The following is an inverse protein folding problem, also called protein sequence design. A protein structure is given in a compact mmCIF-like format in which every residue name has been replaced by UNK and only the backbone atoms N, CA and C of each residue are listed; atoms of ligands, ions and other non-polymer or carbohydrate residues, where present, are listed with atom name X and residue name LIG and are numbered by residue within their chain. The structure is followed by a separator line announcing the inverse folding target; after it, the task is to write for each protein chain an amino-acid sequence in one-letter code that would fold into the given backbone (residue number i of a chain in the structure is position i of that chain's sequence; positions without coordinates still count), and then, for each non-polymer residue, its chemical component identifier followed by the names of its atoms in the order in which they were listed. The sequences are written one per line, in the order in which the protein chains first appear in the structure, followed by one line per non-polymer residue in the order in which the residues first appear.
data_IF_909611183310
#
_entry.id   IF_909611183310
#
_cell.length_a   1.000
_cell.length_b   1.000
_cell.length_c   1.000
_cell.angle_alpha   90.00
_cell.angle_beta   90.00
_cell.angle_gamma   90.00
#
_symmetry.space_group_name_H-M   'P 1'
#
loop_
_entity.id
_entity.type
_entity.pdbx_description
1 polymer ?
#
# COMPACT_ATOMS: atom_id res chain seq x y z
N UNK A 1 -24.72 35.99 27.06
CA UNK A 1 -24.54 34.55 25.78
C UNK A 1 -22.92 34.57 25.99
N UNK A 2 -21.90 34.53 26.35
CA UNK A 2 -20.39 34.59 26.78
C UNK A 2 -20.15 32.89 26.86
N UNK A 3 -20.43 32.22 27.75
CA UNK A 3 -20.13 31.38 28.12
C UNK A 3 -19.91 30.36 27.49
N UNK A 4 -21.04 30.14 26.48
CA UNK A 4 -20.71 28.55 25.62
C UNK A 4 -19.80 28.56 24.89
N UNK A 5 -19.10 29.87 24.11
CA UNK A 5 -17.96 30.09 23.74
C UNK A 5 -16.53 29.50 24.66
N UNK A 6 -16.52 30.04 25.22
CA UNK A 6 -15.48 30.12 25.89
C UNK A 6 -15.07 28.66 26.81
N UNK A 7 -16.21 27.77 27.06
CA UNK A 7 -16.15 26.21 27.02
C UNK A 7 -15.88 25.70 26.20
N UNK A 8 -16.18 25.92 24.61
CA UNK A 8 -15.98 25.55 23.61
C UNK A 8 -14.40 25.50 23.67
N UNK A 9 -13.98 27.02 23.52
CA UNK A 9 -12.19 26.81 23.63
C UNK A 9 -11.59 26.15 24.75
N UNK A 10 -11.97 25.79 25.86
CA UNK A 10 -11.46 24.85 27.07
C UNK A 10 -11.48 23.59 26.68
N UNK A 11 -12.30 23.23 25.55
CA UNK A 11 -11.90 22.00 24.87
C UNK A 11 -11.08 21.83 23.32
N UNK A 12 -10.76 22.43 23.40
CA UNK A 12 -10.38 22.69 22.33
C UNK A 12 -8.47 23.26 22.56
N UNK A 13 -8.25 23.29 23.93
CA UNK A 13 -7.10 23.59 24.48
C UNK A 13 -5.85 22.68 24.83
N UNK A 14 -6.72 20.81 25.14
CA UNK A 14 -5.91 19.82 25.28
C UNK A 14 -5.41 19.59 23.63
N UNK A 15 -4.23 19.74 23.97
CA UNK A 15 -3.29 19.09 22.39
C UNK A 15 -3.75 17.74 22.04
N UNK A 16 -4.19 17.27 21.35
CA UNK A 16 -4.13 16.09 20.94
C UNK A 16 -2.88 15.50 21.23
N UNK A 17 -3.19 14.37 21.96
CA UNK A 17 -0.89 13.94 22.43
C UNK A 17 -1.20 12.80 21.24
N UNK A 18 -0.07 13.55 20.17
CA UNK A 18 0.19 12.51 19.46
C UNK A 18 1.40 11.96 19.72
N UNK A 19 2.05 11.79 21.10
CA UNK A 19 3.03 10.73 21.36
C UNK A 19 2.15 9.38 21.47
N UNK A 20 0.81 9.25 21.93
CA UNK A 20 0.57 8.08 21.75
C UNK A 20 0.80 6.79 21.13
N UNK A 21 0.42 5.84 21.42
CA UNK A 21 1.22 4.69 20.69
C UNK A 21 -0.45 4.39 19.80
N UNK A 22 -1.44 4.70 20.08
CA UNK A 22 -2.74 4.59 19.28
C UNK A 22 -2.51 6.16 18.10
N UNK A 23 -2.47 7.11 18.61
CA UNK A 23 -1.96 8.83 17.73
C UNK A 23 -0.83 8.17 16.78
N UNK A 24 0.02 7.44 17.26
CA UNK A 24 0.96 7.40 16.18
C UNK A 24 0.32 6.50 14.96
N UNK A 25 0.12 5.29 15.16
CA UNK A 25 -0.15 4.23 14.57
C UNK A 25 -1.45 4.65 13.03
N UNK A 26 -2.85 5.46 13.57
CA UNK A 26 -2.82 6.20 13.10
C UNK A 26 -2.47 7.12 12.13
N UNK A 27 -1.34 8.09 12.47
CA UNK A 27 -0.64 9.08 11.51
C UNK A 27 0.57 8.12 10.92
N UNK A 28 0.89 7.11 11.03
CA UNK A 28 1.80 6.44 10.33
C UNK A 28 0.93 5.95 9.14
N UNK A 29 -0.14 5.30 9.66
CA UNK A 29 -1.48 4.95 8.43
C UNK A 29 -1.86 5.76 7.77
N UNK A 30 -1.91 6.99 7.86
CA UNK A 30 -1.95 8.28 7.16
C UNK A 30 -0.57 8.18 6.06
N UNK A 31 0.31 8.12 6.62
CA UNK A 31 1.72 8.41 6.09
C UNK A 31 2.19 7.22 5.22
N UNK A 32 2.01 5.94 5.56
CA UNK A 32 2.30 5.06 4.81
C UNK A 32 1.13 4.54 3.43
N UNK A 33 2.41 3.77 2.52
CA UNK A 33 1.85 3.49 1.00
C UNK A 33 2.10 4.57 0.05
N UNK A 34 1.96 4.46 -1.34
CA UNK A 34 1.67 4.99 -2.30
C UNK A 34 0.76 6.38 -1.90
N UNK A 35 -0.68 6.22 -1.61
CA UNK A 35 -1.66 7.55 -1.13
C UNK A 35 -1.48 7.54 0.20
N UNK A 36 0.42 8.36 0.16
CA UNK A 36 0.49 9.06 1.90
C UNK A 36 -0.41 10.55 1.66
N UNK A 37 -1.06 10.69 2.52
CA UNK A 37 -2.31 11.99 3.02
C UNK A 37 -3.45 11.97 2.31
N UNK A 38 -3.78 10.64 1.45
CA UNK A 38 -5.18 10.29 0.76
C UNK A 38 -6.06 9.47 2.37
N UNK A 39 -7.51 10.89 2.27
CA UNK A 39 -8.70 10.19 3.17
C UNK A 39 -8.54 8.57 3.34
N UNK A 40 -8.78 8.16 4.51
CA UNK A 40 -8.85 6.94 4.69
C UNK A 40 -10.00 6.63 5.72
N UNK A 41 -10.88 5.38 5.09
CA UNK A 41 -12.26 5.33 5.70
C UNK A 41 -12.09 4.32 6.97
N UNK A 42 -10.79 3.04 6.77
CA UNK A 42 -10.78 2.61 8.08
C UNK A 42 -9.12 2.01 8.30
N UNK A 43 -9.04 2.37 9.54
CA UNK A 43 -7.71 1.12 10.26
C UNK A 43 -8.31 0.63 10.56
N UNK A 44 -7.21 -0.81 10.56
CA UNK A 44 -7.33 -1.81 11.42
C UNK A 44 -6.16 -1.48 12.43
N UNK A 45 -6.18 -1.77 13.64
CA UNK A 45 -5.47 -1.55 14.40
C UNK A 45 -5.44 -2.71 15.85
N UNK A 46 -4.57 -3.44 15.97
CA UNK A 46 -4.42 -4.11 17.13
C UNK A 46 -4.88 -3.69 18.79
N UNK A 47 -4.91 -4.44 19.88
CA UNK A 47 -4.88 -4.07 21.53
C UNK A 47 -3.54 -3.69 21.40
N UNK A 48 -2.75 -3.91 20.80
CA UNK A 48 -0.74 -3.35 21.09
C UNK A 48 -0.83 -2.20 20.27
N UNK A 49 -1.85 -1.59 19.79
CA UNK A 49 -1.96 -0.21 18.82
C UNK A 49 -0.82 -0.95 17.35
N UNK A 50 -0.83 -1.86 17.01
CA UNK A 50 -0.44 -2.22 15.69
C UNK A 50 -1.10 -2.20 14.26
N UNK A 51 -0.40 -1.36 13.54
CA UNK A 51 -1.52 -1.04 12.29
C UNK A 51 -1.44 -2.55 11.30
N UNK A 52 -2.75 -2.84 11.28
CA UNK A 52 -2.61 -4.41 10.78
C UNK A 52 -3.20 -4.24 9.07
N UNK A 53 -3.99 -3.43 8.80
CA UNK A 53 -4.27 -2.45 7.62
C UNK A 53 -5.35 -1.18 7.23
N UNK A 54 -5.46 -1.13 5.90
CA UNK A 54 -5.74 0.24 6.13
C UNK A 54 -6.98 0.17 4.87
N UNK A 55 -7.84 1.10 4.66
CA UNK A 55 -8.99 0.80 3.11
C UNK A 55 -9.16 2.23 3.03
N UNK A 56 -8.71 3.10 1.91
CA UNK A 56 -8.50 4.63 1.50
C UNK A 56 -10.16 4.30 1.16
N UNK A 57 -10.74 5.48 1.23
CA UNK A 57 -12.23 6.05 0.42
C UNK A 57 -12.25 5.84 -0.61
N UNK A 58 -13.14 5.38 -0.95
CA UNK A 58 -13.51 4.91 -2.65
C UNK A 58 -12.84 4.26 -3.53
N UNK A 59 -12.17 3.45 -2.75
CA UNK A 59 -11.69 2.44 -3.23
C UNK A 59 -11.39 0.98 -3.21
N UNK A 60 -12.48 0.79 -2.07
CA UNK A 60 -12.55 -0.04 -1.87
C UNK A 60 -14.28 -0.94 -2.22
N UNK A 61 -14.95 0.08 -1.98
CA UNK A 61 -16.37 -0.23 -2.49
C UNK A 61 -16.91 -0.27 -4.05
N UNK A 62 -16.66 1.25 -4.70
CA UNK A 62 -16.13 0.91 -6.32
C UNK A 62 -15.42 -0.18 -7.04
N UNK A 63 -14.52 -0.81 -6.32
CA UNK A 63 -13.93 -1.86 -7.11
C UNK A 63 -14.76 -3.56 -6.85
N UNK A 64 -15.57 -3.34 -5.99
CA UNK A 64 -16.02 -4.91 -5.69
C UNK A 64 -17.28 -4.77 -6.04
N UNK A 65 -18.17 -3.46 -6.25
CA UNK A 65 -19.13 -3.74 -6.57
C UNK A 65 -19.54 -4.01 -8.18
N UNK A 66 -18.80 -3.37 -8.96
CA UNK A 66 -18.62 -3.46 -10.16
C UNK A 66 -17.93 -4.60 -10.78
N UNK A 67 -17.09 -5.12 -10.14
CA UNK A 67 -16.49 -7.02 -10.48
C UNK A 67 -17.09 -8.01 -9.61
N UNK A 68 -17.20 -8.26 -8.66
CA UNK A 68 -17.46 -9.14 -7.64
C UNK A 68 -18.84 -9.61 -7.79
N UNK A 69 -19.85 -8.18 -8.17
CA UNK A 69 -21.16 -8.29 -7.27
C UNK A 69 -21.29 -8.34 -5.98
N UNK A 70 -20.26 -8.26 -5.13
CA UNK A 70 -20.39 -8.86 -3.43
C UNK A 70 -20.85 -7.56 -3.06
N UNK A 71 -21.89 -8.13 -1.92
CA UNK A 71 -21.75 -6.81 -0.76
C UNK A 71 -21.08 -5.75 -0.39
N UNK A 72 -21.01 -4.72 0.19
CA UNK A 72 -19.93 -4.38 0.91
C UNK A 72 -19.53 -4.81 2.15
N UNK A 73 -20.54 -5.73 2.87
CA UNK A 73 -20.22 -6.45 3.91
C UNK A 73 -19.35 -7.62 3.78
N UNK A 74 -19.44 -8.39 2.48
CA UNK A 74 -18.38 -9.69 2.33
C UNK A 74 -17.16 -9.12 2.03
N UNK A 75 -17.20 -8.17 1.20
CA UNK A 75 -15.66 -7.48 0.79
C UNK A 75 -15.21 -6.74 2.44
N UNK A 76 -15.74 -5.95 3.20
CA UNK A 76 -15.45 -5.68 4.39
C UNK A 76 -14.90 -6.79 5.16
N UNK A 77 -15.77 -8.13 5.67
CA UNK A 77 -15.39 -9.19 6.17
C UNK A 77 -13.66 -9.63 5.82
N UNK A 78 -13.73 -9.81 4.65
CA UNK A 78 -12.51 -10.55 3.80
C UNK A 78 -11.30 -9.70 4.15
N UNK A 79 -11.19 -7.91 4.11
CA UNK A 79 -10.03 -7.31 4.61
C UNK A 79 -10.14 -7.20 6.15
N UNK A 80 -10.91 -7.77 6.91
CA UNK A 80 -10.83 -7.97 8.41
C UNK A 80 -10.00 -8.67 8.40
N UNK A 81 -10.52 -10.38 7.65
CA UNK A 81 -9.54 -11.66 8.20
C UNK A 81 -8.68 -11.68 7.26
N UNK A 82 -8.16 -10.97 6.10
CA UNK A 82 -6.98 -10.63 6.00
C UNK A 82 -5.47 -9.32 6.76
N UNK A 83 -6.47 -8.77 7.75
CA UNK A 83 -5.56 -8.30 9.15
C UNK A 83 -5.12 -8.88 10.11
N UNK A 84 -6.36 -10.13 10.42
CA UNK A 84 -5.83 -10.44 11.62
C UNK A 84 -5.30 -11.80 11.01
N UNK A 85 -4.89 -12.02 9.78
CA UNK A 85 -4.09 -14.01 9.37
C UNK A 85 -2.55 -12.60 9.20
N UNK A 86 -2.67 -11.31 9.18
CA UNK A 86 -1.27 -10.52 9.28
C UNK A 86 -0.72 -10.39 7.90
N UNK A 87 -1.69 -10.50 6.84
CA UNK A 87 -1.05 -10.01 5.83
C UNK A 87 -1.06 -8.09 5.27
N UNK A 88 -1.27 -7.51 6.23
CA UNK A 88 -1.19 -5.99 6.07
C UNK A 88 -1.55 -5.35 5.12
N UNK A 89 -3.60 -5.91 4.49
CA UNK A 89 -4.22 -4.88 3.50
C UNK A 89 -4.06 -3.80 3.02
N UNK A 90 -3.95 -2.99 2.42
CA UNK A 90 -3.73 -1.36 1.95
C UNK A 90 -2.49 -0.67 2.19
N UNK A 91 -1.37 -1.35 3.39
CA UNK A 91 -0.46 -0.77 3.72
C UNK A 91 0.86 -1.17 2.98
N UNK A 92 1.08 -2.18 1.90
CA UNK A 92 1.79 -1.59 1.19
C UNK A 92 3.77 -1.75 1.91
N UNK A 93 3.59 -2.07 2.84
CA UNK A 93 4.77 -1.87 3.47
C UNK A 93 5.40 -3.27 3.32
N UNK A 94 6.58 -3.83 3.36
CA UNK A 94 7.24 -5.20 3.39
C UNK A 94 8.25 -4.77 3.82
N UNK A 95 8.91 -5.44 5.32
CA UNK A 95 10.05 -5.56 5.92
C UNK A 95 11.02 -7.06 5.90
N UNK A 96 11.58 -7.42 5.52
CA UNK A 96 12.28 -7.84 4.80
C UNK A 96 13.38 -8.56 5.68
N UNK A 97 13.70 -9.91 7.02
CA UNK A 97 15.40 -9.82 7.56
C UNK A 97 15.27 -11.37 7.17
N UNK A 98 16.56 -12.06 8.04
CA UNK A 98 16.85 -13.22 8.01
C UNK A 98 15.76 -14.31 8.54
N UNK A 99 14.93 -13.83 9.66
CA UNK A 99 13.73 -14.30 10.36
C UNK A 99 12.78 -14.51 9.67
N UNK A 100 12.47 -13.43 8.77
CA UNK A 100 11.60 -13.51 7.97
C UNK A 100 11.79 -12.87 6.56
N UNK A 101 12.11 -13.60 6.23
CA UNK A 101 12.42 -13.65 4.71
C UNK A 101 11.49 -13.15 3.26
N UNK A 102 10.38 -13.75 4.01
CA UNK A 102 9.49 -13.67 3.06
C UNK A 102 7.85 -12.82 3.80
N UNK A 103 7.11 -12.15 2.71
CA UNK A 103 5.59 -11.46 3.25
C UNK A 103 5.07 -11.10 2.09
N UNK A 104 3.69 -11.99 2.04
CA UNK A 104 2.23 -11.28 0.91
C UNK A 104 2.17 -9.90 1.30
N UNK A 105 1.76 -9.53 0.14
CA UNK A 105 0.57 -7.96 0.22
C UNK A 105 -0.28 -8.41 -1.10
N UNK A 106 -1.37 -8.58 -0.21
CA UNK A 106 -2.91 -8.07 -1.28
C UNK A 106 -2.88 -6.72 -1.37
N UNK A 107 -2.89 -6.12 -2.78
CA UNK A 107 -3.09 -5.06 -2.96
C UNK A 107 -4.12 -4.58 -4.49
N UNK A 108 -4.72 -3.80 -4.53
CA UNK A 108 -5.14 -3.41 -6.15
C UNK A 108 -4.97 -1.95 -6.96
N UNK A 109 -4.07 -2.57 -8.08
CA UNK A 109 -3.93 -1.22 -8.87
C UNK A 109 -5.27 -1.27 -9.66
N UNK A 110 -4.73 0.40 -10.45
CA UNK A 110 -5.60 0.99 -11.24
C UNK A 110 -5.00 1.46 -12.62
N UNK A 111 -5.66 1.44 -14.02
CA UNK A 111 -5.55 1.90 -14.53
C UNK A 111 -5.48 3.60 -14.90
N UNK A 112 -4.30 4.09 -15.01
CA UNK A 112 -4.20 5.44 -15.20
C UNK A 112 -5.33 6.23 -15.78
N UNK A 113 -5.97 6.98 -15.48
CA UNK A 113 -6.56 7.81 -16.32
C UNK A 113 -5.88 9.23 -17.42
N UNK A 114 -6.98 9.72 -17.91
CA UNK A 114 -6.20 10.69 -19.33
C UNK A 114 -5.02 11.84 -18.51
N UNK A 115 -4.18 11.47 -18.87
CA UNK A 115 -3.07 12.64 -18.30
C UNK A 115 -2.46 12.17 -16.62
N UNK A 116 -2.86 11.18 -16.22
CA UNK A 116 -1.35 11.23 -14.86
C UNK A 116 -1.68 9.48 -14.58
N UNK A 117 -0.35 8.88 -14.36
CA UNK A 117 -0.29 7.44 -13.91
C UNK A 117 -0.62 7.36 -12.26
N UNK A 118 -1.28 6.23 -11.98
CA UNK A 118 -2.06 5.84 -10.83
C UNK A 118 -1.04 4.64 -10.37
N UNK A 119 0.03 4.80 -9.86
CA UNK A 119 0.76 3.58 -8.76
C UNK A 119 0.23 3.51 -7.65
N UNK A 120 -0.03 1.63 -7.50
CA UNK A 120 0.03 1.01 -5.96
C UNK A 120 1.07 0.48 -6.37
N UNK A 121 2.26 1.07 -4.99
CA UNK A 121 2.73 1.09 -4.62
C UNK A 121 3.38 0.43 -3.39
N UNK A 122 4.53 -1.20 -3.49
CA UNK A 122 4.56 -1.29 -2.24
C UNK A 122 6.27 -1.15 -1.96
N UNK A 123 6.28 -0.67 -0.72
CA UNK A 123 8.01 -0.40 -0.07
C UNK A 123 7.96 -1.75 0.59
N UNK A 124 9.68 -2.21 -0.28
CA UNK A 124 10.42 -3.12 0.37
C UNK A 124 11.44 -3.09 1.06
N UNK A 125 11.33 -3.29 2.60
CA UNK A 125 12.90 -2.47 3.42
C UNK A 125 13.74 -3.88 3.34
N UNK A 126 15.02 -3.75 2.89
CA UNK A 126 15.47 -4.81 2.61
C UNK A 126 17.22 -4.60 3.61
N UNK A 127 16.87 -3.46 4.40
CA UNK A 127 18.03 -3.06 4.99
C UNK A 127 18.74 -3.92 5.90
N UNK A 128 18.01 -5.06 6.82
CA UNK A 128 18.71 -5.74 7.56
C UNK A 128 19.51 -7.01 6.71
N UNK A 129 19.94 -7.06 5.29
CA UNK A 129 20.82 -7.74 4.90
C UNK A 129 21.99 -6.87 4.12
N UNK A 130 23.02 -6.39 5.23
CA UNK A 130 24.03 -6.20 5.04
C UNK A 130 24.73 -6.23 4.17
N UNK A 131 25.12 -7.74 3.71
CA UNK A 131 25.89 -7.92 2.95
C UNK A 131 24.89 -8.22 1.03
N UNK A 132 23.84 -8.00 1.03
CA UNK A 132 23.34 -8.04 0.01
C UNK A 132 21.79 -9.22 -0.04
N UNK A 133 22.15 -9.38 -1.42
CA UNK A 133 20.50 -11.01 -1.32
C UNK A 133 19.76 -10.67 -2.85
N UNK A 134 18.95 -10.90 -2.90
CA UNK A 134 18.11 -11.88 -4.07
C UNK A 134 17.12 -11.30 -3.62
N UNK A 135 16.47 -10.20 -4.46
CA UNK A 135 14.93 -10.11 -4.17
C UNK A 135 13.77 -10.64 -4.89
N UNK A 136 13.53 -11.48 -4.96
CA UNK A 136 12.39 -12.77 -5.94
C UNK A 136 10.84 -12.15 -5.42
N UNK A 137 9.97 -11.03 -6.23
CA UNK A 137 8.73 -10.97 -6.09
C UNK A 137 7.94 -11.77 -7.14
N UNK A 138 7.30 -12.96 -6.28
CA UNK A 138 6.21 -13.45 -6.91
C UNK A 138 4.48 -12.68 -7.16
N UNK A 139 4.00 -12.65 -8.10
CA UNK A 139 3.11 -11.80 -8.69
C UNK A 139 1.75 -12.45 -9.00
N UNK A 140 0.64 -12.86 -8.75
CA UNK A 140 -0.02 -12.97 -8.93
C UNK A 140 -1.21 -12.22 -9.25
N UNK A 141 -1.75 -12.28 -10.36
CA UNK A 141 -2.84 -10.80 -10.91
C UNK A 141 -4.18 -11.76 -11.13
N UNK A 142 -5.52 -10.56 -9.99
CA UNK A 142 -6.71 -11.22 -10.31
C UNK A 142 -7.13 -11.04 -11.88
N UNK A 143 -8.43 -11.59 -11.48
CA UNK A 143 -9.50 -11.74 -12.74
C UNK A 143 -9.86 -10.26 -13.35
N UNK A 144 -9.11 -9.02 -13.68
CA UNK A 144 -9.78 -7.78 -14.20
C UNK A 144 -9.38 -8.13 -15.47
N UNK A 145 -10.25 -7.00 -16.23
CA UNK A 145 -10.15 -6.79 -17.24
C UNK A 145 -8.83 -6.03 -17.82
N UNK A 146 -8.29 -5.49 -16.78
CA UNK A 146 -6.65 -4.52 -17.29
C UNK A 146 -5.57 -5.59 -16.75
N UNK A 147 -4.36 -5.18 -17.55
CA UNK A 147 -3.38 -6.11 -17.51
C UNK A 147 -2.59 -5.68 -16.74
N UNK A 148 -1.45 -5.84 -15.58
CA UNK A 148 -0.62 -5.10 -14.36
C UNK A 148 0.76 -5.09 -15.32
N UNK A 149 0.82 -4.11 -15.09
CA UNK A 149 2.85 -3.48 -15.14
C UNK A 149 3.06 -3.27 -13.92
N UNK A 150 4.18 -3.95 -13.58
CA UNK A 150 4.76 -4.07 -12.65
C UNK A 150 6.45 -3.48 -12.32
N UNK A 151 6.82 -2.69 -11.72
CA UNK A 151 8.02 -1.98 -12.05
C UNK A 151 9.01 -1.80 -10.56
N UNK A 152 9.79 -2.89 -10.58
CA UNK A 152 10.87 -2.36 -9.09
C UNK A 152 11.78 -1.41 -9.79
N UNK A 153 11.52 -0.40 -8.73
CA UNK A 153 12.72 0.73 -8.87
C UNK A 153 13.38 0.80 -7.47
N UNK A 154 14.37 1.79 -7.36
CA UNK A 154 15.36 1.82 -6.36
C UNK A 154 13.89 2.87 -5.23
N UNK A 155 14.22 2.71 -4.16
CA UNK A 155 13.47 3.33 -3.02
C UNK A 155 13.78 4.93 -2.80
N UNK A 156 15.06 5.99 -3.17
CA UNK A 156 15.16 7.03 -3.20
C UNK A 156 14.19 7.68 -4.63
N UNK A 157 14.27 6.80 -5.66
CA UNK A 157 13.23 7.53 -6.61
C UNK A 157 12.07 7.25 -6.65
N UNK A 158 11.59 8.86 -7.05
CA UNK A 158 9.78 8.92 -7.28
C UNK A 158 9.54 8.60 -8.43
N UNK A 159 8.25 7.39 -8.20
CA UNK A 159 7.75 7.24 -9.54
C UNK A 159 7.09 8.30 -10.26
N UNK A 160 7.29 8.38 -11.66
CA UNK A 160 6.94 9.36 -12.26
C UNK A 160 5.16 9.82 -12.32
N UNK A 161 4.23 10.70 -11.90
CA UNK A 161 2.83 10.73 -12.02
C UNK A 161 2.40 11.35 -13.54
N UNK A 162 2.84 11.66 -14.31
CA UNK A 162 2.56 12.46 -15.53
C UNK A 162 3.05 11.83 -16.42
N UNK A 163 4.52 10.77 -16.56
CA UNK A 163 4.83 10.19 -17.95
C UNK A 163 4.90 9.12 -17.36
N UNK A 164 5.07 7.61 -18.32
CA UNK A 164 5.42 6.29 -17.58
C UNK A 164 7.17 6.19 -17.35
N UNK A 165 7.26 5.18 -16.55
CA UNK A 165 8.69 4.82 -15.87
C UNK A 165 9.51 4.50 -17.31
N UNK A 166 10.51 5.23 -16.91
CA UNK A 166 11.85 4.91 -18.32
C UNK A 166 12.60 4.31 -17.91
N UNK A 167 12.79 3.73 -18.78
CA UNK A 167 14.02 2.03 -18.52
C UNK A 167 15.28 2.64 -17.33
N UNK A 168 15.69 3.27 -17.71
CA UNK A 168 16.52 3.64 -16.67
C UNK A 168 16.48 4.21 -14.93
N UNK A 169 15.31 4.35 -14.68
CA UNK A 169 14.25 4.00 -13.22
C UNK A 169 14.12 2.34 -12.84
N UNK A 170 14.21 1.88 -13.38
CA UNK A 170 13.97 0.29 -13.65
C UNK A 170 14.39 -0.72 -13.12
N UNK A 171 15.06 -1.45 -12.40
CA UNK A 171 15.64 -2.27 -11.32
C UNK A 171 15.21 -3.56 -12.13
N UNK A 172 13.63 -3.68 -12.21
CA UNK A 172 13.35 -4.91 -12.99
C UNK A 172 11.71 -4.55 -13.60
N UNK A 173 11.46 -5.46 -13.97
CA UNK A 173 9.89 -5.25 -14.45
C UNK A 173 9.36 -6.23 -14.97
N UNK A 174 7.76 -6.21 -15.00
CA UNK A 174 6.91 -7.48 -15.27
C UNK A 174 5.68 -6.72 -16.08
N UNK A 175 5.40 -7.79 -16.93
CA UNK A 175 3.60 -7.10 -17.52
C UNK A 175 3.31 -8.50 -17.44
N UNK A 176 1.68 -8.32 -16.86
CA UNK A 176 1.06 -9.79 -16.56
C UNK A 176 -0.26 -10.02 -17.23
N UNK A 177 -0.86 -10.48 -18.11
CA UNK A 177 -2.32 -10.78 -18.51
C UNK A 177 -3.23 -10.74 -17.03
N UNK A 178 -4.31 -10.58 -17.35
CA UNK A 178 -5.26 -11.56 -15.86
C UNK A 178 -5.12 -12.79 -15.92
N UNK A 179 -5.27 -12.93 -13.95
CA UNK A 179 -5.47 -14.42 -13.84
C UNK A 179 -3.94 -15.02 -14.48
N UNK A 180 -3.30 -14.12 -14.67
CA UNK A 180 -1.23 -14.87 -14.67
C UNK A 180 -0.70 -14.70 -13.55
N UNK A 181 0.51 -15.69 -13.23
CA UNK A 181 1.16 -15.90 -12.48
C UNK A 181 2.70 -15.05 -13.17
N UNK A 182 3.55 -14.49 -12.47
CA UNK A 182 4.81 -13.71 -13.42
C UNK A 182 5.49 -13.33 -11.52
N UNK A 183 6.95 -13.81 -12.07
CA UNK A 183 8.22 -13.30 -10.97
C UNK A 183 8.99 -12.02 -11.73
N UNK A 184 9.39 -11.49 -10.92
CA UNK A 184 10.85 -10.69 -10.77
C UNK A 184 11.90 -10.89 -9.94
N UNK A 185 13.00 -10.54 -10.39
CA UNK A 185 14.11 -11.16 -9.44
C UNK A 185 15.10 -10.33 -9.84
N UNK A 186 15.61 -9.35 -8.76
CA UNK A 186 16.87 -8.33 -8.98
C UNK A 186 17.74 -8.59 -7.57
N UNK A 187 18.78 -8.43 -8.12
CA UNK A 187 20.00 -8.67 -7.17
C UNK A 187 20.52 -7.32 -6.79
N UNK A 188 20.92 -7.08 -4.81
CA UNK A 188 21.05 -6.25 -4.40
C UNK A 188 22.61 -6.47 -3.84
N UNK A 189 23.44 -5.64 -3.48
CA UNK A 189 24.86 -5.69 -2.94
C UNK A 189 24.86 -5.10 -1.58
N UNK A 190 23.66 -4.90 -1.34
CA UNK A 190 23.29 -4.46 0.11
C UNK A 190 22.17 -3.64 0.06
N UNK A 191 21.80 -4.51 1.50
CA UNK A 191 20.03 -4.15 2.06
C UNK A 191 19.40 -2.45 1.53
N UNK A 192 18.76 -2.22 1.63
CA UNK A 192 18.12 -0.81 1.17
C UNK A 192 16.13 -0.74 1.05
N UNK A 193 15.92 0.45 0.74
CA UNK A 193 14.43 0.53 -0.22
C UNK A 193 14.57 0.49 -1.32
N UNK A 194 13.37 -0.72 -1.52
CA UNK A 194 13.10 -0.71 -2.99
C UNK A 194 11.43 -0.46 -3.06
N UNK A 195 10.93 0.58 -4.41
CA UNK A 195 9.20 0.74 -4.57
C UNK A 195 8.81 -0.52 -5.65
N UNK A 196 7.85 -1.60 -5.57
CA UNK A 196 7.28 -2.06 -6.71
C UNK A 196 6.50 -1.20 -6.94
N UNK A 197 5.96 -0.69 -7.86
CA UNK A 197 4.76 0.64 -8.59
C UNK A 197 4.17 -0.44 -9.31
N UNK A 198 2.87 -0.59 -9.29
CA UNK A 198 2.18 -1.35 -10.53
C UNK A 198 0.84 -0.46 -10.52
N UNK A 199 0.75 -0.52 -11.75
CA UNK A 199 -0.08 0.25 -12.43
C UNK A 199 -1.06 -0.32 -13.70
N UNK A 200 -2.41 -0.52 -13.76
CA UNK A 200 -2.73 -0.31 -15.13
C UNK A 200 -2.54 -0.48 -16.66
N UNK A 201 -2.62 -1.18 -17.55
CA UNK A 201 -3.01 -0.98 -19.07
C UNK A 201 -4.34 -1.23 -19.31
N UNK A 202 -4.90 -0.42 -20.03
CA UNK A 202 -5.81 -0.28 -21.21
C UNK A 202 -4.65 -1.23 -22.80
N UNK A 203 -4.98 -2.60 -23.17
CA UNK A 203 -4.86 -3.08 -24.54
C UNK A 203 -5.69 -1.78 -25.91
#
# INVERSE_FOLDING_TARGET
MREPIAKRREREGKTFDTTHPLAQAIINGWKTGSKKGSPVDCFVISPEFELMGRLLVNEFFDYHWDKFKRRDEESYLMFLKECLEGNQPGLGNITLNSEEPSQDVFDVFRTPTVGFQDYTVVVIDTRAFENGGTLNIDIETGRADAEGCFYLVDGADDLPTTERVTKHMVLAMKWLEPDETGQLTYRFDRGQFFKLGTTGAHS
#
